data_IF_250154961231
#
_entry.id   IF_250154961231
#
_cell.length_a   1.000
_cell.length_b   1.000
_cell.length_c   1.000
_cell.angle_alpha   90.00
_cell.angle_beta   90.00
_cell.angle_gamma   90.00
#
_symmetry.space_group_name_H-M   'P 1'
#
loop_
_entity.id
_entity.type
_entity.pdbx_description
1 polymer ?
#
# COMPACT_ATOMS: atom_id res chain seq x y z
N UNK A 1 18.00 -4.39 16.12
CA UNK A 1 17.62 -4.09 15.52
C UNK A 1 18.26 -3.48 14.24
N UNK A 2 19.02 -4.14 14.02
CA UNK A 2 20.48 -3.68 12.65
C UNK A 2 20.33 -5.19 11.89
N UNK A 3 19.09 -5.49 11.12
CA UNK A 3 19.03 -6.44 10.42
C UNK A 3 18.18 -5.57 9.21
N UNK A 4 18.63 -6.51 7.92
CA UNK A 4 17.46 -5.87 6.61
C UNK A 4 16.62 -6.07 6.81
N UNK A 5 15.71 -7.06 7.67
CA UNK A 5 14.27 -7.19 7.58
C UNK A 5 13.57 -6.01 8.49
N UNK A 6 14.20 -5.51 9.29
CA UNK A 6 13.57 -4.59 10.06
C UNK A 6 13.76 -3.02 9.16
N UNK A 7 15.27 -2.83 8.40
CA UNK A 7 15.12 -1.81 7.87
C UNK A 7 14.18 -1.57 6.28
N UNK A 8 13.65 -2.86 5.79
CA UNK A 8 12.77 -3.40 4.83
C UNK A 8 11.00 -3.01 5.47
N UNK A 9 10.98 -3.37 6.76
CA UNK A 9 9.26 -2.85 6.93
C UNK A 9 9.45 -1.86 7.66
N UNK A 10 10.55 -0.79 8.23
CA UNK A 10 10.54 0.45 8.38
C UNK A 10 10.25 1.19 7.30
N UNK A 11 10.77 0.94 5.77
CA UNK A 11 10.47 2.06 4.54
C UNK A 11 9.31 1.42 4.11
N UNK A 12 8.61 0.11 4.05
CA UNK A 12 7.62 0.03 3.88
C UNK A 12 6.20 0.31 4.59
N UNK A 13 6.52 0.45 5.70
CA UNK A 13 5.67 1.21 6.47
C UNK A 13 5.78 2.94 6.12
N UNK A 14 6.40 3.55 6.30
CA UNK A 14 6.62 4.53 5.98
C UNK A 14 6.11 5.17 4.52
N UNK A 15 6.12 4.27 3.38
CA UNK A 15 5.32 4.48 2.56
C UNK A 15 4.03 3.90 2.69
N UNK A 16 3.07 3.01 3.01
CA UNK A 16 2.22 2.50 3.66
C UNK A 16 1.54 3.94 4.49
N UNK A 17 2.45 4.50 5.12
CA UNK A 17 1.73 5.61 6.32
C UNK A 17 1.53 6.96 5.44
N UNK A 18 2.45 7.14 4.15
CA UNK A 18 2.40 8.26 3.48
C UNK A 18 1.11 8.21 2.54
N UNK A 19 1.05 7.16 2.25
CA UNK A 19 0.17 6.96 1.28
C UNK A 19 -1.17 7.27 1.88
N UNK A 20 -1.61 6.52 3.63
CA UNK A 20 -2.40 6.63 4.05
C UNK A 20 -2.68 8.18 4.43
N UNK A 21 -1.95 9.22 5.01
CA UNK A 21 -1.93 10.09 5.93
C UNK A 21 -2.73 11.09 4.82
N UNK A 22 -2.71 11.51 3.90
CA UNK A 22 -3.80 12.31 3.40
C UNK A 22 -5.55 11.54 3.57
N UNK A 23 -5.81 10.61 3.29
CA UNK A 23 -6.85 10.14 3.71
C UNK A 23 -7.23 10.03 4.88
N UNK A 24 -6.58 9.50 6.10
CA UNK A 24 -6.24 10.13 7.50
C UNK A 24 -6.74 11.14 7.57
N UNK A 25 -6.37 11.98 7.24
CA UNK A 25 -6.47 13.50 7.95
C UNK A 25 -7.80 14.31 7.29
N UNK A 26 -8.42 13.62 5.94
CA UNK A 26 -9.50 14.00 5.60
C UNK A 26 -10.31 13.58 6.59
N UNK A 27 -10.03 12.37 6.04
CA UNK A 27 -11.09 11.94 7.18
C UNK A 27 -12.09 11.87 8.89
N UNK A 28 -10.54 12.53 8.84
CA UNK A 28 -10.23 12.85 11.22
C UNK A 28 -11.60 14.05 11.02
N UNK A 29 -11.60 14.85 9.55
CA UNK A 29 -12.27 16.65 9.39
C UNK A 29 -13.53 16.29 9.91
N UNK A 30 -14.30 17.32 10.92
CA UNK A 30 -15.90 17.24 10.82
C UNK A 30 -16.62 18.08 9.64
N UNK A 31 -15.83 18.71 8.99
CA UNK A 31 -16.55 19.73 7.69
C UNK A 31 -15.95 18.91 6.31
N UNK A 32 -15.61 17.86 6.66
CA UNK A 32 -15.50 17.15 4.95
C UNK A 32 -16.92 16.76 4.21
N UNK A 33 -16.86 17.59 2.76
CA UNK A 33 -17.53 16.93 2.07
C UNK A 33 -17.64 15.46 1.70
N UNK A 34 -18.97 14.82 1.56
CA UNK A 34 -19.01 13.28 1.26
C UNK A 34 -17.81 13.17 -0.18
N UNK A 35 -18.13 13.86 -1.21
CA UNK A 35 -17.26 13.42 -2.43
C UNK A 35 -16.53 13.64 -2.53
N UNK A 36 -15.53 14.62 -1.79
CA UNK A 36 -14.31 15.12 -1.41
C UNK A 36 -13.58 13.56 -0.99
N UNK A 37 -14.43 13.08 0.62
CA UNK A 37 -14.12 12.12 0.81
C UNK A 37 -13.28 10.85 0.23
N UNK A 38 -15.14 10.51 -0.62
CA UNK A 38 -15.07 9.02 -1.66
C UNK A 38 -13.96 9.06 -2.65
N UNK A 39 -13.54 10.57 -3.49
CA UNK A 39 -12.67 10.78 -4.37
C UNK A 39 -11.14 10.55 -3.68
N UNK A 40 -10.52 11.28 -2.19
CA UNK A 40 -9.86 10.91 -1.68
C UNK A 40 -9.61 9.35 -1.10
N UNK A 41 -10.24 8.23 -0.91
CA UNK A 41 -10.55 7.08 -1.14
C UNK A 41 -10.14 6.22 -2.34
N UNK A 42 -10.65 7.16 -3.06
CA UNK A 42 -10.48 6.44 -4.73
C UNK A 42 -8.82 6.59 -5.40
N UNK A 43 -8.35 7.75 -4.59
CA UNK A 43 -7.01 8.33 -4.98
C UNK A 43 -6.68 7.30 -4.40
N UNK A 44 -6.01 6.91 -2.84
CA UNK A 44 -5.27 6.03 -2.00
C UNK A 44 -5.86 4.87 -2.74
N UNK A 45 -6.84 4.16 -3.02
CA UNK A 45 -6.36 2.73 -3.67
C UNK A 45 -5.77 2.64 -4.98
N UNK A 46 -5.69 3.67 -5.38
CA UNK A 46 -5.06 4.09 -7.07
C UNK A 46 -3.69 4.04 -6.26
N UNK A 47 -3.04 5.11 -5.60
CA UNK A 47 -1.91 4.80 -4.81
C UNK A 47 -1.06 3.41 -4.59
N UNK A 48 -2.09 2.73 -3.72
CA UNK A 48 -1.30 1.42 -3.37
C UNK A 48 -1.63 0.47 -4.83
N UNK A 49 -2.24 0.18 -5.62
CA UNK A 49 -1.88 -0.50 -6.73
C UNK A 49 -1.17 0.00 -7.39
N UNK A 50 -0.76 1.41 -7.76
CA UNK A 50 0.34 1.47 -8.33
C UNK A 50 1.74 1.32 -8.03
N UNK A 51 1.76 1.70 -6.33
CA UNK A 51 2.65 0.74 -5.26
C UNK A 51 3.08 -0.07 -5.68
N UNK A 52 1.82 -1.19 -5.58
CA UNK A 52 2.57 -2.78 -5.48
C UNK A 52 3.04 -3.04 -7.36
N UNK A 53 2.35 -2.33 -7.82
CA UNK A 53 2.98 -2.28 -9.69
C UNK A 53 4.70 -2.15 -9.42
N UNK A 54 4.79 -0.88 -9.29
CA UNK A 54 5.90 -0.46 -9.62
C UNK A 54 6.90 0.42 -8.52
N UNK A 55 6.35 -0.12 -7.49
CA UNK A 55 7.19 0.28 -6.56
C UNK A 55 8.15 -0.56 -5.47
N UNK A 56 8.34 -1.84 -6.16
CA UNK A 56 9.39 -2.33 -5.20
C UNK A 56 10.62 -1.95 -5.99
N UNK A 57 11.28 -1.94 -7.19
CA UNK A 57 13.07 -1.45 -7.10
C UNK A 57 13.07 0.21 -6.21
N UNK A 58 11.86 0.47 -6.27
CA UNK A 58 12.17 1.83 -5.76
C UNK A 58 12.33 1.68 -4.05
N UNK A 59 11.35 0.93 -3.08
CA UNK A 59 11.79 0.65 -2.23
C UNK A 59 13.32 -0.27 -1.98
N UNK A 60 13.31 -1.54 -2.86
CA UNK A 60 14.55 -2.09 -2.55
C UNK A 60 15.37 -1.16 -2.71
N UNK A 61 16.06 0.17 -3.24
CA UNK A 61 16.74 0.58 -3.29
C UNK A 61 17.01 1.54 -2.03
N UNK A 62 16.21 2.19 -1.95
CA UNK A 62 15.89 3.39 -0.91
C UNK A 62 16.36 2.28 0.48
N UNK A 63 16.00 0.67 0.68
CA UNK A 63 16.58 0.00 1.80
C UNK A 63 17.87 -0.50 1.78
N UNK A 64 18.22 -0.51 0.31
CA UNK A 64 20.06 -0.85 -0.21
C UNK A 64 20.71 0.36 0.69
N UNK A 65 20.37 1.15 -0.24
CA UNK A 65 21.44 2.42 0.14
C UNK A 65 21.27 2.98 2.21
N UNK A 66 20.33 2.63 2.66
CA UNK A 66 19.96 2.90 3.46
C UNK A 66 21.18 1.98 4.48
N UNK A 67 21.22 0.48 4.17
CA UNK A 67 21.84 -0.22 4.89
C UNK A 67 23.11 -0.13 4.86
N UNK A 68 23.71 0.31 3.51
CA UNK A 68 25.04 0.58 3.78
C UNK A 68 25.63 1.96 3.67
N UNK A 69 24.46 2.82 3.83
CA UNK A 69 25.14 4.48 4.87
C UNK A 69 25.16 3.74 6.15
N UNK A 70 24.48 2.79 6.85
CA UNK A 70 24.21 2.33 8.66
C UNK A 70 25.17 0.72 8.88
N UNK A 71 25.60 0.83 7.75
CA UNK A 71 26.50 -0.71 8.08
C UNK A 71 25.81 -1.69 8.47
N UNK A 72 24.53 -2.05 7.97
CA UNK A 72 23.67 -3.38 7.91
C UNK A 72 24.03 -4.33 6.56
N UNK A 73 24.00 -5.62 7.24
CA UNK A 73 24.35 -6.57 5.98
C UNK A 73 23.11 -6.11 5.13
N UNK A 74 23.34 -6.18 3.75
CA UNK A 74 22.38 -6.17 2.76
C UNK A 74 22.08 -7.85 2.43
N UNK A 75 20.96 -8.31 2.41
CA UNK A 75 20.46 -9.62 1.97
C UNK A 75 21.06 -9.49 0.19
N UNK A 76 21.39 -10.54 -0.14
CA UNK A 76 21.92 -10.78 -1.88
C UNK A 76 19.92 -11.50 -1.98
N UNK A 77 19.60 -10.50 -2.93
CA UNK A 77 18.38 -11.13 -3.63
C UNK A 77 18.87 -12.26 -4.74
N UNK A 78 19.73 -12.75 -5.15
CA UNK A 78 19.79 -13.75 -6.13
C UNK A 78 19.97 -14.95 -5.46
N UNK A 79 20.50 -14.86 -3.98
CA UNK A 79 20.65 -16.19 -3.26
C UNK A 79 19.22 -16.99 -3.08
N UNK A 80 19.87 -18.46 -3.15
CA UNK A 80 18.45 -19.04 -2.39
C UNK A 80 17.79 -18.75 -0.86
N UNK A 81 17.16 -18.62 -1.02
CA UNK A 81 16.15 -18.56 0.85
C UNK A 81 16.22 -19.68 0.88
N UNK A 82 16.99 -20.63 2.19
CA UNK A 82 16.64 -21.52 3.29
C UNK A 82 15.78 -21.13 4.38
N UNK A 83 14.41 -21.43 4.36
CA UNK A 83 13.47 -21.27 5.64
C UNK A 83 14.05 -22.31 6.97
N UNK A 84 15.19 -21.69 7.86
CA UNK A 84 14.58 -22.59 8.90
C UNK A 84 13.87 -23.66 9.89
N UNK A 85 12.55 -23.19 9.21
CA UNK A 85 11.62 -23.64 10.19
C UNK A 85 10.86 -24.83 9.09
N UNK A 86 11.37 -24.67 7.87
CA UNK A 86 10.86 -25.94 7.09
C UNK A 86 11.93 -27.16 6.62
N UNK A 87 12.25 -28.60 7.36
CA UNK A 87 12.57 -29.37 6.72
C UNK A 87 12.10 -29.95 5.22
N UNK A 88 12.87 -29.52 3.79
CA UNK A 88 12.90 -29.70 3.22
C UNK A 88 12.19 -30.77 2.25
N UNK A 89 10.88 -29.98 2.25
CA UNK A 89 9.58 -31.02 1.03
C UNK A 89 9.31 -29.74 0.32
N UNK A 90 9.59 -29.63 -0.71
CA UNK A 90 9.37 -29.20 -2.08
C UNK A 90 8.64 -27.82 -1.96
N UNK A 91 9.64 -27.01 -2.53
CA UNK A 91 8.89 -26.36 -3.69
C UNK A 91 9.59 -24.79 -3.95
N UNK A 92 10.18 -25.20 -5.40
CA UNK A 92 10.97 -24.41 -6.23
C UNK A 92 12.16 -23.83 -5.52
N UNK A 93 13.28 -23.66 -5.97
CA UNK A 93 14.31 -22.31 -5.61
C UNK A 93 14.46 -21.55 -5.35
N UNK A 94 13.51 -20.81 -3.95
CA UNK A 94 12.87 -19.51 -3.82
C UNK A 94 14.03 -18.54 -3.50
N UNK A 95 13.91 -17.66 -4.45
CA UNK A 95 15.18 -16.71 -3.91
C UNK A 95 14.54 -15.76 -3.14
N UNK A 96 15.73 -15.33 -2.61
CA UNK A 96 15.65 -13.96 -1.43
C UNK A 96 14.51 -12.62 -2.08
N UNK A 97 14.83 -12.51 -3.18
CA UNK A 97 13.84 -11.53 -3.66
C UNK A 97 12.57 -11.93 -3.62
N UNK A 98 12.12 -13.35 -4.55
CA UNK A 98 10.45 -13.79 -3.94
C UNK A 98 10.33 -13.70 -2.72
N UNK A 99 10.71 -13.75 -1.28
CA UNK A 99 10.45 -13.91 -0.06
C UNK A 99 10.36 -12.57 -0.04
N UNK A 100 10.72 -11.52 -0.13
CA UNK A 100 10.91 -9.80 0.08
C UNK A 100 9.76 -9.20 -0.61
N UNK A 101 10.06 -9.57 -1.98
CA UNK A 101 8.84 -8.94 -3.21
C UNK A 101 7.19 -9.84 -2.91
N UNK A 102 7.61 -11.10 -3.11
CA UNK A 102 6.30 -11.86 -2.89
C UNK A 102 5.42 -12.11 -1.67
N UNK A 103 6.23 -12.53 -1.06
CA UNK A 103 5.61 -12.59 0.67
C UNK A 103 5.63 -11.44 1.74
N UNK A 104 6.56 -10.55 1.28
CA UNK A 104 6.08 -9.54 2.04
C UNK A 104 5.76 -8.36 1.58
N UNK A 105 6.18 -7.79 0.34
CA UNK A 105 5.79 -6.63 0.13
C UNK A 105 4.16 -6.66 -0.96
N UNK A 106 4.15 -7.63 -1.64
CA UNK A 106 2.75 -7.79 -2.07
C UNK A 106 2.02 -7.96 -1.40
N UNK A 107 2.09 -8.77 -0.35
CA UNK A 107 1.33 -9.54 0.78
C UNK A 107 0.79 -8.26 1.25
N UNK A 108 1.69 -7.30 1.87
CA UNK A 108 1.43 -6.55 2.73
C UNK A 108 0.31 -5.31 2.03
N UNK A 109 0.78 -5.07 0.94
CA UNK A 109 0.07 -3.90 0.02
C UNK A 109 -1.57 -4.44 -0.28
N UNK A 110 -1.44 -5.57 -0.45
CA UNK A 110 -2.83 -6.48 -1.37
C UNK A 110 -3.98 -6.18 0.23
N UNK A 111 -3.64 -6.88 1.73
CA UNK A 111 -3.91 -6.35 2.48
C UNK A 111 -4.49 -5.02 3.09
N UNK A 112 -3.36 -4.17 2.74
CA UNK A 112 -3.69 -2.29 2.56
C UNK A 112 -5.09 -2.55 2.09
N UNK A 113 -4.65 -3.22 0.68
CA UNK A 113 -5.81 -2.64 -0.46
C UNK A 113 -7.47 -3.23 -0.09
N UNK A 114 -7.37 -4.54 0.07
CA UNK A 114 -8.18 -5.36 1.12
C UNK A 114 -9.02 -4.76 2.10
N UNK A 115 -8.30 -4.04 3.29
CA UNK A 115 -8.41 -3.70 4.11
C UNK A 115 -9.84 -2.50 3.72
N UNK A 116 -9.61 -1.57 2.98
CA UNK A 116 -9.61 -0.13 2.21
C UNK A 116 -11.18 -0.40 1.39
N UNK A 117 -10.77 -2.02 0.36
CA UNK A 117 -11.96 -2.48 0.33
C UNK A 117 -13.55 -2.51 0.69
N UNK A 118 -13.01 -3.36 1.84
CA UNK A 118 -13.92 -4.06 2.97
C UNK A 118 -14.37 -2.85 3.72
N UNK A 119 -13.91 -1.41 3.59
CA UNK A 119 -14.27 -0.29 4.27
C UNK A 119 -15.35 0.40 3.33
N UNK A 120 -14.63 0.36 2.30
CA UNK A 120 -15.09 1.31 1.09
C UNK A 120 -15.90 0.74 -0.11
N UNK A 121 -16.46 -0.11 0.03
CA UNK A 121 -16.40 -0.80 -1.29
C UNK A 121 -16.33 -0.29 -2.40
N UNK A 122 -16.49 -0.27 -3.64
CA UNK A 122 -16.22 0.39 -5.01
C UNK A 122 -17.39 0.60 -5.38
N UNK A 123 -18.72 -0.33 -5.42
CA UNK A 123 -19.80 0.31 -5.46
C UNK A 123 -20.46 1.05 -4.50
N UNK A 124 -20.37 0.93 -3.06
CA UNK A 124 -20.82 1.91 -2.57
C UNK A 124 -20.08 3.42 -2.52
N UNK A 125 -18.80 3.59 -2.75
CA UNK A 125 -18.14 5.00 -3.23
C UNK A 125 -18.65 5.43 -4.47
N UNK A 126 -19.35 5.00 -5.57
CA UNK A 126 -19.67 5.00 -6.68
C UNK A 126 -21.32 5.39 -6.63
N UNK A 127 -21.85 4.73 -5.38
CA UNK A 127 -23.36 5.29 -5.76
C UNK A 127 -23.48 6.60 -4.82
N UNK A 128 -22.00 6.67 -3.95
CA UNK A 128 -22.24 7.90 -2.99
C UNK A 128 -21.97 9.58 -4.04
N UNK A 129 -21.07 9.14 -4.77
CA UNK A 129 -20.27 9.83 -5.66
C UNK A 129 -21.63 10.23 -6.60
N UNK A 130 -22.22 9.49 -7.32
CA UNK A 130 -23.31 9.56 -8.26
C UNK A 130 -24.44 10.63 -7.55
N UNK A 131 -25.01 9.79 -6.00
CA UNK A 131 -25.68 10.67 -5.25
C UNK A 131 -25.32 12.09 -4.61
N UNK A 132 -23.85 12.88 -4.67
CA UNK A 132 -24.19 13.54 -4.58
C UNK A 132 -24.21 15.11 -5.66
N UNK A 133 -24.63 14.59 -6.81
CA UNK A 133 -25.30 14.70 -7.97
C UNK A 133 -27.31 15.52 -7.63
N UNK A 134 -27.43 15.01 -6.83
CA UNK A 134 -28.40 15.14 -5.87
C UNK A 134 -28.98 15.78 -4.83
N UNK A 135 -27.47 16.93 -4.44
CA UNK A 135 -27.72 17.35 -3.13
C UNK A 135 -28.12 18.90 -3.15
N UNK A 136 -29.44 18.92 -3.15
CA UNK A 136 -29.92 20.54 -3.20
C UNK A 136 -28.86 21.84 -2.71
N UNK A 137 -27.65 21.36 -2.00
CA UNK A 137 -27.04 22.73 -1.17
C UNK A 137 -26.04 23.19 -2.64
N UNK A 138 -26.02 22.43 -3.76
CA UNK A 138 -25.22 22.80 -4.88
C UNK A 138 -26.41 23.04 -5.88
N UNK A 139 -27.38 23.40 -5.90
CA UNK A 139 -28.50 22.93 -6.84
C UNK A 139 -28.92 22.07 -7.88
N UNK A 140 -28.17 21.10 -7.72
CA UNK A 140 -28.35 19.68 -8.58
C UNK A 140 -27.59 20.08 -9.69
N UNK A 141 -26.87 20.86 -9.91
CA UNK A 141 -25.56 21.36 -11.26
C UNK A 141 -24.68 20.25 -11.53
N UNK A 142 -24.59 19.25 -10.78
CA UNK A 142 -24.05 18.36 -11.21
C UNK A 142 -25.23 16.57 -12.16
N UNK A 143 -26.39 16.94 -11.55
CA UNK A 143 -26.86 15.76 -12.29
C UNK A 143 -27.78 16.60 -13.55
N UNK A 144 -27.55 17.79 -14.41
CA UNK A 144 -28.40 18.33 -15.62
C UNK A 144 -26.29 18.01 -16.67
N UNK A 145 -25.44 17.31 -16.14
CA UNK A 145 -24.79 16.96 -17.17
C UNK A 145 -23.93 15.92 -17.73
#
# INVERSE_FOLDING_TARGET
MNNFDFVFYLHLLKNIIGVNNELSRALQRNDQDTVNAMNLVNATRRLFKKMKENGWETLLGEVVLFCQKHNVDVVDMSQKFVDPRKKLRMTEELTNDHRYRIEKFIVILDRQIKELDDHFGEIGTELLLTMSSLDPKYSFKAFHQ
#
